data_IF_471444949412
#
_entry.id   IF_471444949412
#
_cell.length_a   1.000
_cell.length_b   1.000
_cell.length_c   1.000
_cell.angle_alpha   90.00
_cell.angle_beta   90.00
_cell.angle_gamma   90.00
#
_symmetry.space_group_name_H-M   'P 1'
#
loop_
_entity.id
_entity.type
_entity.pdbx_description
1 polymer ?
#
# COMPACT_ATOMS: atom_id res chain seq x y z
N UNK A 1 -33.28 62.11 5.53
CA UNK A 1 -32.06 62.27 5.46
C UNK A 1 -31.45 60.72 6.21
N UNK A 2 -30.90 60.31 5.38
CA UNK A 2 -29.70 58.89 5.36
C UNK A 2 -30.74 57.45 6.16
N UNK A 3 -30.95 56.77 5.33
CA UNK A 3 -30.49 55.29 5.29
C UNK A 3 -29.14 54.69 6.11
N UNK A 4 -29.22 54.38 7.25
CA UNK A 4 -27.95 53.26 7.67
C UNK A 4 -28.24 52.04 7.34
N UNK A 5 -27.80 51.37 6.10
CA UNK A 5 -27.56 50.07 5.74
C UNK A 5 -26.31 49.43 6.75
N UNK A 6 -26.47 48.46 7.61
CA UNK A 6 -25.75 47.87 8.05
C UNK A 6 -25.33 46.63 7.68
N UNK A 7 -24.33 46.79 6.26
CA UNK A 7 -23.63 45.74 6.38
C UNK A 7 -23.12 44.37 7.13
N UNK A 8 -23.47 43.56 7.71
CA UNK A 8 -22.63 42.21 9.05
C UNK A 8 -21.87 41.59 7.90
N UNK A 9 -20.57 42.20 7.82
CA UNK A 9 -19.62 41.13 7.49
C UNK A 9 -19.26 39.49 8.04
N UNK A 10 -19.57 38.97 7.30
CA UNK A 10 -18.89 38.00 8.01
C UNK A 10 -17.86 37.20 7.35
N UNK A 11 -16.78 37.05 8.48
CA UNK A 11 -15.80 36.58 8.60
C UNK A 11 -15.54 35.34 8.67
N UNK A 12 -15.93 34.42 7.66
CA UNK A 12 -15.32 33.17 8.26
C UNK A 12 -13.59 32.92 8.41
N UNK A 13 -13.86 32.34 9.83
CA UNK A 13 -12.09 32.21 9.99
C UNK A 13 -11.99 30.81 10.28
N UNK A 14 -11.68 30.07 8.63
CA UNK A 14 -11.25 29.25 8.60
C UNK A 14 -10.22 28.35 9.59
N UNK A 15 -10.73 27.55 10.79
CA UNK A 15 -9.37 26.92 11.48
C UNK A 15 -8.59 25.92 10.95
N UNK A 16 -7.43 25.93 11.13
CA UNK A 16 -7.03 24.72 10.47
C UNK A 16 -7.55 23.59 11.03
N UNK A 17 -8.19 22.52 10.30
CA UNK A 17 -8.33 21.08 10.42
C UNK A 17 -7.43 19.96 10.19
N UNK A 18 -6.84 19.68 11.74
CA UNK A 18 -6.34 18.72 11.63
C UNK A 18 -6.49 17.19 10.79
N UNK A 19 -6.10 17.05 9.60
CA UNK A 19 -6.73 15.82 9.49
C UNK A 19 -6.14 14.43 9.68
N UNK A 20 -6.89 13.49 10.51
CA UNK A 20 -6.63 12.17 10.82
C UNK A 20 -7.01 11.86 9.63
N UNK A 21 -6.63 10.22 9.58
CA UNK A 21 -6.82 8.96 8.22
C UNK A 21 -7.22 7.91 8.61
N UNK A 22 -7.95 7.23 8.38
CA UNK A 22 -8.30 6.01 8.03
C UNK A 22 -7.87 5.01 6.55
N UNK A 23 -7.25 3.99 6.34
CA UNK A 23 -6.70 3.54 5.44
C UNK A 23 -6.71 1.91 5.77
N UNK A 24 -8.04 1.13 5.89
CA UNK A 24 -8.04 -0.13 5.19
C UNK A 24 -7.77 -0.71 4.63
N UNK A 25 -7.06 -1.70 5.08
CA UNK A 25 -6.23 -2.67 3.54
C UNK A 25 -6.81 -4.05 3.82
N UNK A 26 -7.55 -4.25 2.91
CA UNK A 26 -8.13 -5.27 3.17
C UNK A 26 -7.78 -6.41 2.12
N UNK A 27 -7.67 -7.96 2.46
CA UNK A 27 -6.87 -8.48 1.28
C UNK A 27 -6.58 -10.03 1.57
N UNK A 28 -6.62 -10.92 0.71
CA UNK A 28 -6.42 -12.38 0.66
C UNK A 28 -5.20 -12.80 0.25
N UNK A 29 -4.31 -13.63 0.87
CA UNK A 29 -3.00 -15.00 0.93
C UNK A 29 -3.27 -15.49 0.19
N UNK A 30 -3.05 -16.07 -0.27
CA UNK A 30 -3.51 -17.91 -1.36
C UNK A 30 -1.99 -18.54 -1.27
N UNK A 31 -1.78 -19.58 -0.47
CA UNK A 31 -0.97 -20.64 -0.23
C UNK A 31 -1.09 -21.52 -1.70
N UNK A 32 0.17 -22.38 -1.75
CA UNK A 32 0.70 -23.74 -2.63
C UNK A 32 -0.42 -24.60 -2.23
N UNK A 33 -0.82 -24.78 -0.98
CA UNK A 33 -1.90 -26.01 -1.46
C UNK A 33 -3.51 -25.58 -1.79
N UNK A 34 -3.81 -24.08 -2.42
CA UNK A 34 -4.75 -23.91 -2.79
C UNK A 34 -5.80 -23.05 -1.96
N UNK A 35 -5.36 -22.98 -0.81
CA UNK A 35 -6.15 -22.42 0.54
C UNK A 35 -5.64 -20.59 0.31
N UNK A 36 -7.17 -20.63 0.61
CA UNK A 36 -7.11 -18.58 0.60
C UNK A 36 -7.28 -18.35 2.35
N UNK A 37 -6.72 -16.94 2.45
CA UNK A 37 -6.65 -16.73 4.39
C UNK A 37 -7.38 -15.21 4.15
N UNK A 38 -7.88 -14.72 4.55
CA UNK A 38 -8.35 -13.67 4.64
C UNK A 38 -7.03 -12.78 5.49
N UNK A 39 -6.27 -11.85 5.07
CA UNK A 39 -5.83 -10.56 6.04
C UNK A 39 -6.46 -9.01 5.69
N UNK A 40 -5.59 -8.92 7.11
CA UNK A 40 -6.03 -7.20 7.08
C UNK A 40 -5.08 -5.94 7.47
N UNK A 41 -4.42 -5.37 6.98
CA UNK A 41 -3.47 -4.91 7.02
C UNK A 41 -3.40 -3.41 6.39
N UNK A 42 -3.71 -2.03 6.98
CA UNK A 42 -4.00 -1.16 6.89
C UNK A 42 -3.29 -0.44 7.69
N UNK A 43 -3.25 1.58 6.81
CA UNK A 43 -2.43 2.20 8.65
C UNK A 43 -3.88 3.47 8.60
N UNK A 44 -3.19 4.24 9.97
CA UNK A 44 -4.16 5.32 10.44
C UNK A 44 -3.66 6.43 11.20
N UNK A 45 -3.58 7.53 11.38
CA UNK A 45 -3.12 8.46 11.82
C UNK A 45 -4.03 9.29 12.63
N UNK A 46 -3.44 9.53 13.57
CA UNK A 46 -4.51 10.18 14.71
C UNK A 46 -3.46 11.28 15.22
N UNK A 47 -3.81 12.76 14.53
CA UNK A 47 -2.48 13.68 15.10
C UNK A 47 -3.27 14.62 16.63
N UNK A 48 -4.02 14.09 17.15
CA UNK A 48 -4.58 14.46 18.74
C UNK A 48 -4.45 13.54 19.18
N UNK A 49 -4.56 11.84 18.85
CA UNK A 49 -3.53 11.20 20.32
C UNK A 49 -1.71 10.88 19.64
N UNK A 50 -1.50 11.69 19.07
CA UNK A 50 -0.16 11.52 18.18
C UNK A 50 0.07 9.82 17.99
N UNK A 51 -0.76 9.83 17.11
CA UNK A 51 -0.68 8.01 16.82
C UNK A 51 -0.57 7.43 15.31
N UNK A 52 0.19 6.73 15.21
CA UNK A 52 0.21 5.83 14.03
C UNK A 52 0.12 4.77 14.20
N UNK A 53 -0.97 4.02 13.36
CA UNK A 53 -1.50 2.95 12.90
C UNK A 53 -0.95 1.96 11.59
N UNK A 54 -0.15 0.88 12.19
CA UNK A 54 0.63 -0.38 11.27
C UNK A 54 -0.63 -1.17 11.31
N UNK A 55 -1.06 -1.81 10.57
CA UNK A 55 -1.78 -3.08 11.01
C UNK A 55 -2.57 -3.28 11.93
N UNK A 56 -2.36 -4.25 13.01
CA UNK A 56 -2.49 -4.18 14.15
C UNK A 56 -2.06 -3.56 15.45
N UNK A 57 -0.74 -2.97 15.11
CA UNK A 57 0.25 -1.86 15.85
C UNK A 57 -0.35 -0.46 15.73
N UNK A 58 -0.08 0.00 17.10
CA UNK A 58 -0.26 1.11 17.59
C UNK A 58 1.11 1.63 18.26
N UNK A 59 2.00 3.26 17.66
CA UNK A 59 3.00 3.58 17.93
C UNK A 59 2.49 4.94 18.02
N UNK A 60 3.46 5.90 19.37
CA UNK A 60 3.22 6.85 20.21
C UNK A 60 4.71 7.90 19.83
N UNK A 61 4.13 8.30 17.87
CA UNK A 61 4.58 9.23 17.04
C UNK A 61 4.04 9.77 16.04
N UNK A 62 4.21 10.66 15.50
CA UNK A 62 3.84 11.48 14.57
C UNK A 62 4.53 10.81 13.35
N UNK A 63 3.09 11.21 12.12
CA UNK A 63 3.18 10.61 10.85
C UNK A 63 4.38 10.36 10.31
N UNK A 64 4.78 9.23 9.83
CA UNK A 64 6.07 8.97 9.02
C UNK A 64 6.07 9.47 7.43
N UNK A 65 7.10 9.93 7.13
CA UNK A 65 6.94 10.21 5.51
C UNK A 65 6.53 8.83 4.66
N UNK A 66 7.16 7.85 5.14
CA UNK A 66 6.73 6.61 4.40
C UNK A 66 6.79 5.32 5.29
N UNK A 67 6.18 4.11 5.01
CA UNK A 67 6.53 2.92 4.90
C UNK A 67 6.86 1.48 3.73
N UNK A 68 7.25 0.69 4.03
CA UNK A 68 7.92 -0.27 2.93
C UNK A 68 7.26 -1.27 3.42
N UNK A 69 6.90 -2.01 2.64
CA UNK A 69 6.33 -3.68 2.81
C UNK A 69 7.05 -4.46 2.32
N UNK A 70 8.40 -5.31 2.73
CA UNK A 70 9.17 -6.05 1.99
C UNK A 70 8.30 -7.11 1.63
N UNK A 71 8.55 -7.99 0.05
CA UNK A 71 8.25 -9.06 -0.26
C UNK A 71 9.61 -9.96 -0.47
N UNK A 72 9.58 -10.78 0.17
CA UNK A 72 10.81 -11.90 -0.52
C UNK A 72 10.47 -12.98 -1.31
N UNK A 73 11.21 -12.78 -2.42
CA UNK A 73 11.12 -14.46 -3.33
C UNK A 73 12.22 -15.11 -2.87
N UNK A 74 11.85 -16.70 -2.42
CA UNK A 74 12.60 -17.68 -2.17
C UNK A 74 13.47 -18.40 -2.66
N UNK A 75 14.48 -18.38 -2.57
CA UNK A 75 15.82 -18.83 -3.13
C UNK A 75 15.84 -19.67 -4.37
N UNK A 76 14.73 -20.66 -4.53
CA UNK A 76 14.45 -21.68 -5.35
C UNK A 76 13.55 -20.93 -6.36
N UNK A 77 13.16 -19.50 -6.38
CA UNK A 77 11.84 -18.75 -7.29
C UNK A 77 10.80 -19.47 -7.34
N UNK A 78 10.06 -20.04 -6.04
CA UNK A 78 8.88 -20.64 -6.00
C UNK A 78 7.79 -20.19 -5.39
N UNK A 79 8.28 -19.59 -4.04
CA UNK A 79 7.49 -18.94 -3.39
C UNK A 79 7.74 -17.51 -2.62
N UNK A 80 6.51 -16.41 -2.32
CA UNK A 80 7.08 -15.36 -1.59
C UNK A 80 7.00 -15.42 -0.32
N UNK A 81 7.63 -14.46 0.44
CA UNK A 81 7.30 -14.24 1.91
C UNK A 81 7.14 -12.68 2.40
N UNK A 82 5.68 -12.18 2.70
CA UNK A 82 5.53 -11.03 3.32
C UNK A 82 5.33 -11.07 4.29
N UNK A 83 5.71 -10.50 6.00
CA UNK A 83 5.91 -10.70 7.00
C UNK A 83 4.51 -10.14 7.63
N UNK A 84 4.14 -8.92 6.90
CA UNK A 84 2.75 -8.32 7.38
C UNK A 84 1.62 -9.18 7.15
N UNK A 85 1.76 -9.83 6.20
CA UNK A 85 0.87 -10.80 5.79
C UNK A 85 0.88 -12.29 6.29
N UNK A 86 1.77 -13.02 6.56
CA UNK A 86 1.72 -14.45 7.00
C UNK A 86 2.94 -14.52 7.62
N UNK A 87 2.82 -15.61 8.45
CA UNK A 87 4.31 -16.69 9.31
C UNK A 87 4.68 -17.31 8.26
N UNK A 88 4.26 -17.62 7.00
CA UNK A 88 5.11 -18.92 6.27
C UNK A 88 5.50 -17.97 4.96
N UNK A 89 5.83 -18.76 3.97
CA UNK A 89 5.91 -18.52 2.27
C UNK A 89 4.23 -18.51 1.57
N UNK A 90 4.05 -17.84 0.62
CA UNK A 90 2.62 -17.49 -0.05
C UNK A 90 2.59 -17.69 -1.60
N UNK A 91 1.93 -18.19 -2.19
CA UNK A 91 1.94 -18.33 -3.69
C UNK A 91 1.65 -16.73 -4.21
N UNK A 92 1.22 -15.76 -3.43
CA UNK A 92 0.29 -14.43 -3.79
C UNK A 92 -0.45 -13.99 -2.68
N UNK A 93 -0.94 -12.72 -3.14
CA UNK A 93 -2.24 -12.37 -2.61
C UNK A 93 -2.84 -10.82 -2.89
N UNK A 94 -4.18 -10.75 -2.80
CA UNK A 94 -4.89 -9.34 -3.34
C UNK A 94 -4.97 -8.80 -2.40
N UNK A 95 -4.76 -7.29 -2.33
CA UNK A 95 -4.85 -6.42 -1.24
C UNK A 95 -5.17 -4.92 -2.02
N UNK A 96 -6.23 -4.83 -1.24
CA UNK A 96 -6.69 -3.21 -1.04
C UNK A 96 -6.56 -2.52 -0.50
N UNK A 97 -6.10 -0.63 -0.38
CA UNK A 97 -5.68 0.01 0.44
C UNK A 97 -6.01 1.03 0.26
N UNK A 98 -7.25 1.98 0.64
CA UNK A 98 -7.21 3.07 0.15
C UNK A 98 -7.96 3.56 -1.10
N UNK A 99 -7.32 3.50 -2.15
CA UNK A 99 -7.81 3.69 -3.62
C UNK A 99 -6.80 2.36 -4.46
N UNK A 100 -6.20 2.32 -3.86
CA UNK A 100 -4.95 1.06 -4.76
C UNK A 100 -5.39 -0.14 -4.20
N UNK A 101 -5.15 -1.20 -5.68
CA UNK A 101 -5.28 -2.75 -6.09
C UNK A 101 -3.72 -3.00 -6.28
N UNK A 102 -3.29 -3.93 -5.07
CA UNK A 102 -1.86 -4.50 -5.30
C UNK A 102 -2.67 -6.21 -5.79
N UNK A 103 -2.00 -6.55 -6.14
CA UNK A 103 -2.04 -8.58 -6.53
C UNK A 103 -0.74 -8.55 -6.69
N UNK A 104 -0.26 -9.37 -6.16
CA UNK A 104 0.65 -10.24 -6.48
C UNK A 104 0.54 -12.22 -6.91
N UNK A 105 0.63 -12.44 -7.96
CA UNK A 105 0.49 -13.75 -8.35
C UNK A 105 0.89 -14.49 -9.64
N UNK A 106 1.12 -15.87 -9.24
CA UNK A 106 1.58 -16.53 -10.90
C UNK A 106 1.09 -16.49 -11.83
N UNK A 107 1.79 -16.59 -12.60
CA UNK A 107 1.33 -16.82 -14.28
C UNK A 107 2.26 -17.22 -15.27
N UNK A 108 1.80 -17.74 -16.23
CA UNK A 108 2.43 -18.73 -17.70
C UNK A 108 2.92 -17.55 -18.53
N UNK A 109 4.61 -17.02 -18.84
CA UNK A 109 4.09 -16.54 -19.76
C UNK A 109 4.95 -16.82 -20.77
N UNK A 110 5.36 -16.55 -22.34
CA UNK A 110 6.03 -17.15 -23.53
C UNK A 110 7.24 -16.75 -23.07
N UNK A 111 8.00 -15.89 -22.40
CA UNK A 111 9.04 -15.37 -22.10
C UNK A 111 9.32 -15.47 -20.88
N UNK A 112 10.91 -15.77 -20.29
CA UNK A 112 10.64 -16.55 -19.02
C UNK A 112 11.06 -14.90 -18.41
N UNK A 113 10.45 -14.95 -17.06
CA UNK A 113 10.43 -13.68 -15.85
C UNK A 113 10.79 -14.46 -14.71
N UNK A 114 10.99 -13.61 -13.51
CA UNK A 114 11.52 -14.04 -12.36
C UNK A 114 10.97 -15.18 -11.77
N UNK A 115 10.65 -16.21 -10.99
CA UNK A 115 9.61 -16.84 -10.28
C UNK A 115 7.94 -16.84 -11.09
N UNK A 116 8.53 -16.74 -12.16
CA UNK A 116 6.73 -16.40 -13.21
C UNK A 116 5.74 -15.71 -12.19
N UNK A 117 5.86 -14.59 -11.46
CA UNK A 117 5.64 -13.89 -10.82
C UNK A 117 5.12 -12.50 -11.33
N UNK A 118 4.06 -12.20 -11.54
CA UNK A 118 3.48 -10.55 -11.86
C UNK A 118 3.00 -9.79 -10.15
N UNK A 119 3.35 -8.37 -10.42
CA UNK A 119 3.17 -7.91 -9.36
C UNK A 119 2.09 -6.72 -10.02
N UNK A 120 0.82 -6.53 -9.67
CA UNK A 120 0.42 -5.46 -10.48
C UNK A 120 0.11 -4.63 -9.55
N UNK A 121 -0.21 -3.11 -9.89
CA UNK A 121 0.03 -2.01 -9.05
C UNK A 121 -1.24 -1.50 -10.10
N UNK A 122 -2.55 -1.22 -9.18
CA UNK A 122 -4.17 -0.32 -9.90
C UNK A 122 -4.15 -0.98 -11.69
N UNK A 123 -3.70 -2.34 -11.75
CA UNK A 123 -3.70 -2.74 -12.84
C UNK A 123 -2.80 -2.55 -13.93
N UNK A 124 -1.71 -2.09 -13.45
CA UNK A 124 -0.14 -1.95 -14.28
C UNK A 124 0.62 -2.87 -13.68
N UNK A 125 1.04 -3.87 -14.60
CA UNK A 125 1.74 -5.43 -14.65
C UNK A 125 3.17 -4.78 -14.24
N UNK A 126 3.66 -5.56 -13.53
CA UNK A 126 5.02 -5.54 -12.90
C UNK A 126 5.77 -6.56 -12.90
N UNK A 127 6.92 -7.02 -13.65
CA UNK A 127 7.72 -8.30 -13.30
C UNK A 127 8.69 -8.21 -12.10
N UNK A 128 9.40 -9.28 -12.03
CA UNK A 128 10.66 -9.36 -10.67
C UNK A 128 11.57 -9.05 -11.21
N UNK A 129 12.45 -8.04 -10.77
CA UNK A 129 14.18 -7.77 -11.05
C UNK A 129 14.89 -8.56 -10.10
N UNK A 130 14.54 -8.51 -8.68
CA UNK A 130 15.28 -8.63 -7.84
C UNK A 130 14.69 -10.22 -6.94
N UNK A 131 15.05 -10.24 -6.29
CA UNK A 131 14.16 -11.39 -4.73
C UNK A 131 13.61 -10.59 -4.09
N UNK A 132 14.32 -9.40 -3.40
CA UNK A 132 13.28 -8.50 -2.17
C UNK A 132 13.10 -7.36 -3.54
N UNK A 133 11.16 -7.32 -3.16
CA UNK A 133 10.80 -6.00 -4.00
C UNK A 133 10.25 -5.23 -2.49
N UNK A 134 9.97 -4.13 -2.75
CA UNK A 134 9.14 -3.39 -1.81
C UNK A 134 8.37 -3.11 -2.50
N UNK A 135 6.91 -2.22 -1.81
CA UNK A 135 6.00 -1.85 -1.57
C UNK A 135 6.09 -0.58 -0.74
N UNK A 136 6.43 0.65 -1.18
CA UNK A 136 6.61 1.93 -0.55
C UNK A 136 5.39 2.63 -0.28
N UNK A 137 4.44 2.87 1.11
CA UNK A 137 3.22 4.04 0.36
C UNK A 137 4.33 5.59 1.35
N UNK A 138 3.73 6.40 0.26
CA UNK A 138 4.38 7.55 0.87
C UNK A 138 3.03 8.25 1.53
N UNK A 139 2.84 8.94 2.94
CA UNK A 139 1.93 9.98 3.56
C UNK A 139 1.79 11.01 3.48
N UNK A 140 1.52 11.97 3.43
CA UNK A 140 0.72 13.61 4.05
C UNK A 140 0.08 13.28 5.05
N UNK A 141 0.03 14.40 5.51
CA UNK A 141 -1.60 14.49 6.38
C UNK A 141 -2.81 14.18 6.24
N UNK A 142 -2.81 14.13 4.89
CA UNK A 142 -4.55 14.09 4.45
C UNK A 142 -4.32 12.50 4.01
N UNK A 143 -3.50 11.73 4.39
CA UNK A 143 -3.40 10.31 3.96
C UNK A 143 -2.47 9.82 3.03
N UNK A 144 -2.61 8.95 2.49
CA UNK A 144 -2.06 8.21 1.12
C UNK A 144 -1.41 9.37 0.19
N UNK A 145 -0.21 9.31 -0.28
CA UNK A 145 0.07 9.79 -1.46
C UNK A 145 0.37 9.82 -2.94
N UNK A 146 1.11 8.41 -2.28
CA UNK A 146 1.40 7.41 -3.76
C UNK A 146 2.06 5.92 -3.19
N UNK A 147 2.12 5.05 -3.80
CA UNK A 147 2.39 3.83 -3.72
C UNK A 147 3.55 3.74 -4.67
N UNK A 148 4.85 3.25 -4.36
CA UNK A 148 5.92 2.87 -5.63
C UNK A 148 6.37 1.33 -5.28
N UNK A 149 6.59 0.48 -6.52
CA UNK A 149 7.38 -0.49 -6.52
C UNK A 149 8.88 -0.15 -6.85
N UNK A 150 9.47 -1.29 -5.76
CA UNK A 150 11.02 -0.84 -6.17
C UNK A 150 11.10 -2.98 -6.47
N UNK A 151 12.89 -2.56 -7.39
CA UNK A 151 12.89 -4.23 -7.42
C UNK A 151 12.00 -4.71 -8.57
N UNK A 152 11.07 -4.18 -9.24
CA UNK A 152 10.09 -4.72 -10.46
C UNK A 152 10.81 -3.47 -11.64
N UNK A 153 10.11 -4.13 -12.66
CA UNK A 153 9.93 -3.89 -14.34
C UNK A 153 8.94 -3.66 -14.72
N UNK A 154 8.55 -2.71 -16.00
CA UNK A 154 7.34 -3.41 -16.99
C UNK A 154 7.84 -3.89 -18.21
N UNK A 155 9.24 -4.04 -18.42
CA UNK A 155 9.03 -4.89 -18.96
C UNK A 155 9.68 -5.91 -19.04
N UNK A 156 9.54 -7.21 -19.65
CA UNK A 156 8.97 -8.54 -19.22
C UNK A 156 10.66 -9.06 -19.38
N UNK A 157 11.66 -8.50 -19.81
CA UNK A 157 13.22 -8.74 -19.84
C UNK A 157 13.63 -8.94 -21.21
N UNK A 158 12.93 -8.69 -21.94
CA UNK A 158 13.33 -9.05 -23.28
C UNK A 158 14.47 -7.93 -24.10
N UNK A 159 15.74 -8.75 -23.55
CA UNK A 159 17.19 -8.20 -23.98
C UNK A 159 17.66 -9.16 -25.03
N UNK A 160 17.31 -8.57 -26.25
CA UNK A 160 17.95 -9.25 -27.62
C UNK A 160 19.78 -9.26 -27.03
#
# INVERSE_FOLDING_TARGET
MKKFFIGAFLFFVSLPSFAEFELPGKGVIRYSTGVEKPFNFGFAWSPVEDKFTIGSKAYNMDLPESYSVAITLSKDDSQVWVQEFAQSFIEGFDWEIGDHKIILRKATFAQPVKGNYVLSLDGVDYFLMKNNISITFNFEHRGLTSVHLEGVTKDMGTKR
#
